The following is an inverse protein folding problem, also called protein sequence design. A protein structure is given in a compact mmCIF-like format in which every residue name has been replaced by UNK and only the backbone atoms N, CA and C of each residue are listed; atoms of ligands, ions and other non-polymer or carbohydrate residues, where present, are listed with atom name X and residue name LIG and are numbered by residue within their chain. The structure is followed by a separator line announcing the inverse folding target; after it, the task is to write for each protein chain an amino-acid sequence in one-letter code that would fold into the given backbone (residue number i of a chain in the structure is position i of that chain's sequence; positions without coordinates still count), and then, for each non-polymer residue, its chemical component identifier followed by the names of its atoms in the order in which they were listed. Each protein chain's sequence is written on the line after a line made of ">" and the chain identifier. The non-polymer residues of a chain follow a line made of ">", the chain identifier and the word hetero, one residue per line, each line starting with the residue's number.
data_IF_313474784472
#
_entry.id   IF_313474784472
#
_cell.length_a   1.000
_cell.length_b   1.000
_cell.length_c   1.000
_cell.angle_alpha   90.00
_cell.angle_beta   90.00
_cell.angle_gamma   90.00
#
_symmetry.space_group_name_H-M   'P 1'
#
loop_
_entity.id
_entity.type
_entity.pdbx_description
1 polymer ?
#
# COMPACT_ATOMS: atom_id res chain seq x y z
N UNK A 1 -12.69 7.77 -40.46
CA UNK A 1 -11.93 8.69 -39.75
C UNK A 1 -11.81 8.17 -38.31
N UNK A 2 -10.68 8.82 -37.93
CA UNK A 2 -10.40 8.13 -36.37
C UNK A 2 -11.06 8.89 -35.41
N UNK A 3 -10.96 7.85 -34.33
CA UNK A 3 -12.06 8.43 -33.11
C UNK A 3 -11.18 9.61 -32.58
N UNK A 4 -9.88 10.25 -33.13
CA UNK A 4 -9.47 11.34 -32.82
C UNK A 4 -10.18 12.42 -33.33
N UNK A 5 -10.07 12.28 -34.62
CA UNK A 5 -10.86 13.65 -35.53
C UNK A 5 -11.99 13.20 -35.42
N UNK A 6 -12.66 12.64 -35.18
CA UNK A 6 -14.75 12.99 -34.41
C UNK A 6 -15.04 13.83 -33.96
N UNK A 7 -16.10 14.31 -34.45
CA UNK A 7 -16.94 15.18 -33.43
C UNK A 7 -18.00 15.22 -32.52
N UNK A 8 -17.98 16.08 -31.95
CA UNK A 8 -18.58 15.61 -30.61
C UNK A 8 -20.15 14.71 -31.27
N UNK A 9 -20.79 14.56 -32.15
CA UNK A 9 -22.22 14.12 -32.54
C UNK A 9 -21.76 12.80 -33.00
N UNK A 10 -20.84 12.43 -33.72
CA UNK A 10 -20.16 11.33 -34.16
C UNK A 10 -20.41 10.32 -32.70
N UNK A 11 -19.25 11.28 -31.92
CA UNK A 11 -18.37 10.56 -30.45
C UNK A 11 -20.07 10.30 -30.00
N UNK A 12 -21.03 11.06 -29.63
CA UNK A 12 -22.05 10.33 -28.82
C UNK A 12 -22.93 9.60 -29.62
N UNK A 13 -23.10 9.47 -30.50
CA UNK A 13 -23.61 7.89 -31.39
C UNK A 13 -23.17 7.62 -31.47
N UNK A 14 -21.49 7.18 -31.30
CA UNK A 14 -20.71 5.96 -30.95
C UNK A 14 -21.25 5.57 -29.80
N UNK A 15 -21.47 6.26 -28.54
CA UNK A 15 -21.24 5.68 -27.39
C UNK A 15 -22.66 5.40 -26.96
N UNK A 16 -23.67 5.56 -27.59
CA UNK A 16 -25.07 4.87 -27.49
C UNK A 16 -24.82 2.96 -27.89
N UNK A 17 -24.00 2.52 -28.69
CA UNK A 17 -24.08 1.86 -29.67
C UNK A 17 -22.57 0.64 -28.56
N UNK A 18 -21.95 1.60 -27.89
CA UNK A 18 -20.47 0.56 -27.34
C UNK A 18 -21.11 -0.33 -26.14
N UNK A 19 -20.75 -0.80 -25.75
CA UNK A 19 -20.75 -1.96 -24.52
C UNK A 19 -20.18 -0.65 -23.19
N UNK A 20 -20.38 -0.36 -22.73
CA UNK A 20 -19.55 0.83 -21.48
C UNK A 20 -20.12 0.39 -20.02
N UNK A 21 -19.39 0.06 -19.01
CA UNK A 21 -19.62 0.11 -17.87
C UNK A 21 -20.46 0.72 -17.18
N UNK A 22 -21.14 0.75 -16.40
CA UNK A 22 -22.68 0.93 -15.04
C UNK A 22 -21.96 1.87 -14.79
N UNK A 23 -22.73 3.20 -15.29
CA UNK A 23 -22.48 4.39 -14.52
C UNK A 23 -22.97 4.68 -12.97
N UNK A 24 -21.69 3.92 -12.38
CA UNK A 24 -22.15 4.15 -10.45
C UNK A 24 -21.54 5.18 -10.14
N UNK A 25 -22.25 5.88 -9.03
CA UNK A 25 -21.74 6.79 -7.83
C UNK A 25 -20.42 6.42 -7.85
N UNK A 26 -19.66 7.28 -7.60
CA UNK A 26 -18.38 7.32 -6.89
C UNK A 26 -18.49 7.79 -5.55
N UNK A 27 -17.30 7.91 -4.67
CA UNK A 27 -17.55 7.99 -3.19
C UNK A 27 -17.63 9.77 -3.18
N UNK A 28 -17.87 10.03 -1.83
CA UNK A 28 -18.63 11.52 -1.48
C UNK A 28 -17.37 12.67 -1.85
N UNK A 29 -16.25 11.81 -1.32
CA UNK A 29 -14.81 12.66 -1.74
C UNK A 29 -14.46 13.34 -2.84
N UNK A 30 -15.68 12.72 -4.27
CA UNK A 30 -14.89 13.02 -5.98
C UNK A 30 -14.74 14.19 -6.18
N UNK A 31 -14.63 14.55 -7.23
CA UNK A 31 -14.39 15.96 -8.07
C UNK A 31 -16.19 15.81 -8.64
N UNK A 32 -16.34 14.69 -8.90
CA UNK A 32 -17.15 14.14 -9.94
C UNK A 32 -18.25 12.87 -9.29
N UNK A 33 -19.51 12.68 -9.67
CA UNK A 33 -20.43 12.04 -9.23
C UNK A 33 -21.04 11.05 -9.69
N UNK A 34 -20.43 10.93 -10.81
CA UNK A 34 -20.94 9.44 -11.78
C UNK A 34 -19.23 8.68 -12.18
N UNK A 35 -19.17 7.63 -12.69
CA UNK A 35 -18.23 7.24 -13.02
C UNK A 35 -17.81 7.70 -14.49
N UNK A 36 -18.77 8.06 -15.29
CA UNK A 36 -18.72 8.27 -16.73
C UNK A 36 -17.98 10.00 -16.05
N UNK A 37 -17.96 10.69 -15.43
CA UNK A 37 -17.59 11.56 -15.59
C UNK A 37 -16.24 11.55 -15.58
N UNK A 38 -15.77 10.78 -15.00
CA UNK A 38 -14.19 10.48 -14.85
C UNK A 38 -13.22 10.77 -15.99
N UNK A 39 -14.32 10.38 -17.72
CA UNK A 39 -13.77 10.59 -18.61
C UNK A 39 -14.09 11.49 -19.70
N UNK A 40 -13.30 11.92 -20.60
CA UNK A 40 -13.91 12.69 -21.86
C UNK A 40 -15.07 11.67 -22.79
N UNK A 41 -15.97 12.21 -23.19
CA UNK A 41 -16.80 11.14 -23.87
C UNK A 41 -16.26 10.47 -25.21
N UNK A 42 -14.89 11.41 -25.33
CA UNK A 42 -13.72 10.35 -26.56
C UNK A 42 -12.68 9.70 -25.99
N UNK A 43 -12.46 9.76 -24.95
CA UNK A 43 -11.84 9.06 -23.85
C UNK A 43 -12.90 7.39 -23.84
N UNK A 44 -13.67 7.51 -23.09
CA UNK A 44 -14.89 7.00 -23.01
C UNK A 44 -14.99 5.69 -24.32
N UNK A 45 -15.08 6.16 -24.87
CA UNK A 45 -15.69 5.65 -26.63
C UNK A 45 -14.25 4.63 -27.01
N UNK A 46 -13.00 5.62 -27.08
CA UNK A 46 -12.02 4.70 -27.09
C UNK A 46 -11.70 3.74 -26.44
N UNK A 47 -11.52 3.88 -25.03
CA UNK A 47 -11.58 3.06 -24.03
C UNK A 47 -12.57 1.64 -24.41
N UNK A 48 -13.80 1.64 -24.85
CA UNK A 48 -14.90 0.91 -24.93
C UNK A 48 -14.13 -0.11 -26.49
N UNK A 49 -14.39 0.58 -27.52
CA UNK A 49 -13.79 0.41 -28.52
C UNK A 49 -12.79 -0.84 -28.71
N UNK A 50 -11.47 -0.22 -27.91
CA UNK A 50 -10.27 -0.97 -27.62
C UNK A 50 -11.01 -2.07 -26.66
N UNK A 51 -11.53 -2.01 -25.58
CA UNK A 51 -12.17 -3.19 -24.98
C UNK A 51 -12.91 -4.24 -25.76
N UNK A 52 -13.79 -4.15 -27.01
CA UNK A 52 -14.66 -5.06 -27.44
C UNK A 52 -13.62 -5.53 -28.48
N UNK A 53 -12.33 -5.05 -29.17
CA UNK A 53 -11.58 -5.54 -29.87
C UNK A 53 -10.90 -6.32 -28.70
N UNK A 54 -10.26 -6.34 -27.78
CA UNK A 54 -9.35 -7.16 -26.70
C UNK A 54 -10.30 -8.39 -27.05
N UNK A 55 -11.35 -8.20 -26.16
CA UNK A 55 -12.65 -9.11 -25.74
C UNK A 55 -12.87 -10.53 -26.94
N UNK A 56 -12.74 -10.03 -28.21
CA UNK A 56 -12.87 -10.98 -29.68
C UNK A 56 -11.73 -11.65 -29.95
N UNK A 57 -10.01 -11.47 -29.12
CA UNK A 57 -9.26 -12.10 -29.48
C UNK A 57 -9.15 -14.02 -28.94
N UNK A 58 -9.05 -14.40 -29.82
CA UNK A 58 -9.43 -16.09 -29.44
C UNK A 58 -8.45 -16.75 -28.38
N UNK A 59 -7.17 -16.00 -28.23
CA UNK A 59 -6.59 -16.84 -27.24
C UNK A 59 -6.77 -16.49 -25.65
N UNK A 60 -7.19 -17.01 -24.90
CA UNK A 60 -7.40 -16.90 -23.47
C UNK A 60 -6.31 -15.99 -22.60
N UNK A 61 -5.06 -16.45 -22.87
CA UNK A 61 -3.72 -15.54 -22.37
C UNK A 61 -3.64 -14.50 -22.72
N UNK A 62 -3.28 -14.75 -24.18
CA UNK A 62 -3.21 -13.30 -24.89
C UNK A 62 -4.63 -12.21 -24.16
N UNK A 63 -5.36 -12.82 -24.77
CA UNK A 63 -7.02 -11.81 -24.15
C UNK A 63 -6.70 -11.30 -23.19
N UNK A 64 -6.27 -12.19 -21.66
CA UNK A 64 -6.07 -11.58 -20.44
C UNK A 64 -4.96 -10.49 -20.53
N UNK A 65 -3.34 -11.08 -21.09
CA UNK A 65 -2.29 -10.13 -21.21
C UNK A 65 -2.81 -8.88 -21.81
N UNK A 66 -3.68 -8.47 -22.82
CA UNK A 66 -3.83 -7.57 -23.30
C UNK A 66 -4.47 -6.56 -22.66
N UNK A 67 -5.43 -7.38 -22.27
CA UNK A 67 -6.97 -6.52 -20.67
C UNK A 67 -5.63 -6.52 -19.71
N UNK A 68 -4.62 -6.67 -19.27
CA UNK A 68 -3.75 -6.07 -18.40
C UNK A 68 -3.06 -4.75 -18.55
N UNK A 69 -2.84 -4.71 -19.64
CA UNK A 69 -2.34 -3.49 -20.52
C UNK A 69 -3.32 -2.54 -20.48
N UNK A 70 -4.43 -2.62 -21.25
CA UNK A 70 -5.89 -1.62 -20.93
C UNK A 70 -6.30 -1.48 -19.33
N UNK A 71 -6.13 -2.17 -18.61
CA UNK A 71 -6.94 -2.01 -17.58
C UNK A 71 -5.70 -0.90 -16.87
N UNK A 72 -3.94 -0.99 -17.27
CA UNK A 72 -3.10 -0.72 -17.25
C UNK A 72 -3.40 1.30 -17.66
N UNK A 73 -3.89 1.57 -19.20
CA UNK A 73 -4.12 2.46 -19.72
C UNK A 73 -5.00 3.12 -18.85
N UNK A 74 -6.38 2.84 -18.15
CA UNK A 74 -7.09 3.39 -17.58
C UNK A 74 -6.63 4.17 -16.45
N UNK A 75 -5.59 4.25 -15.97
CA UNK A 75 -4.81 5.12 -15.09
C UNK A 75 -4.16 6.34 -15.79
N UNK A 76 -4.08 6.89 -16.89
CA UNK A 76 -3.53 7.56 -18.16
C UNK A 76 -5.08 8.36 -18.58
N UNK A 77 -5.69 7.48 -19.51
CA UNK A 77 -7.22 7.62 -20.04
C UNK A 77 -8.09 8.32 -19.08
N UNK A 78 -8.01 9.62 -18.78
CA UNK A 78 -9.17 9.50 -17.76
C UNK A 78 -8.64 11.45 -17.00
N UNK A 79 -9.77 12.20 -16.55
CA UNK A 79 -9.71 13.34 -16.38
C UNK A 79 -8.94 13.53 -14.92
N UNK A 80 -8.65 12.64 -13.98
CA UNK A 80 -8.01 12.88 -13.04
C UNK A 80 -6.40 12.69 -13.37
N UNK A 81 -5.33 12.43 -14.81
CA UNK A 81 -4.56 12.56 -15.11
C UNK A 81 -3.62 13.74 -14.98
N UNK A 82 -3.08 14.04 -14.17
CA UNK A 82 -1.80 14.92 -14.11
C UNK A 82 -0.76 14.65 -15.22
N UNK A 83 -0.32 15.56 -16.06
CA UNK A 83 0.67 15.60 -16.54
C UNK A 83 2.41 16.45 -15.65
N UNK A 84 3.38 15.91 -15.64
CA UNK A 84 4.61 16.25 -14.92
C UNK A 84 4.65 17.51 -15.70
N UNK A 85 5.13 18.57 -14.29
CA UNK A 85 5.24 20.11 -14.63
C UNK A 85 6.66 19.92 -15.77
N UNK A 86 6.95 20.51 -16.58
CA UNK A 86 8.63 20.14 -17.35
C UNK A 86 8.77 19.25 -17.96
N UNK A 87 8.09 18.17 -18.31
CA UNK A 87 8.16 16.31 -18.87
C UNK A 87 7.18 16.86 -19.87
N UNK A 88 7.25 15.52 -20.82
CA UNK A 88 6.71 15.33 -22.01
C UNK A 88 4.83 14.79 -21.46
N UNK A 89 3.72 15.46 -21.87
CA UNK A 89 1.79 15.55 -21.29
C UNK A 89 2.19 13.97 -20.96
N UNK A 90 2.60 12.80 -21.44
CA UNK A 90 2.18 11.35 -21.50
C UNK A 90 3.59 10.48 -19.98
N UNK A 91 4.40 11.66 -19.30
CA UNK A 91 5.05 11.08 -18.33
C UNK A 91 4.51 12.17 -17.03
N UNK A 92 2.95 12.16 -16.81
CA UNK A 92 2.16 12.14 -15.21
C UNK A 92 1.95 10.81 -15.27
N UNK A 93 0.88 10.80 -14.38
CA UNK A 93 0.71 9.79 -13.39
C UNK A 93 -0.93 10.11 -13.30
N UNK A 94 -2.29 9.20 -13.06
CA UNK A 94 -3.36 9.59 -11.99
C UNK A 94 -2.96 10.14 -10.96
N UNK A 95 -3.64 10.75 -10.45
CA UNK A 95 -3.16 11.54 -9.63
C UNK A 95 -4.46 10.70 -8.30
N UNK A 96 -5.28 10.00 -8.84
CA UNK A 96 -5.98 9.04 -7.60
C UNK A 96 -4.88 8.45 -6.38
N UNK A 97 -3.86 7.78 -7.00
CA UNK A 97 -2.57 7.10 -6.11
C UNK A 97 -2.11 8.24 -5.33
N UNK A 98 -2.11 9.51 -5.49
CA UNK A 98 -0.80 10.57 -4.87
C UNK A 98 -1.77 11.52 -3.94
N UNK A 99 -3.09 11.53 -4.62
CA UNK A 99 -3.99 11.71 -3.89
C UNK A 99 -5.15 11.20 -3.33
N UNK A 100 -5.24 10.31 -3.73
CA UNK A 100 -6.17 8.84 -2.71
C UNK A 100 -7.38 9.64 -2.78
N UNK A 101 -7.92 10.10 -4.23
CA UNK A 101 -9.65 10.09 -4.01
C UNK A 101 -9.65 10.38 -6.09
N UNK A 102 -11.01 10.36 -6.55
CA UNK A 102 -11.21 10.85 -7.70
C UNK A 102 -10.86 12.62 -7.92
N UNK A 103 -9.70 13.24 -8.33
CA UNK A 103 -9.64 14.11 -8.21
C UNK A 103 -9.86 15.04 -9.84
N UNK A 104 -9.99 15.78 -10.17
CA UNK A 104 -10.50 15.90 -11.67
C UNK A 104 -9.12 17.10 -11.72
N UNK A 105 -8.12 16.65 -12.90
CA UNK A 105 -7.39 17.77 -13.18
C UNK A 105 -8.06 19.30 -13.25
N UNK A 106 -7.12 20.27 -12.95
CA UNK A 106 -8.32 21.46 -12.92
C UNK A 106 -7.54 22.09 -14.65
N UNK A 107 -6.67 21.19 -15.02
CA UNK A 107 -6.86 21.38 -16.91
C UNK A 107 -6.36 20.00 -17.33
N UNK A 108 -7.66 19.12 -17.49
CA UNK A 108 -7.11 17.92 -18.18
C UNK A 108 -6.82 17.67 -19.39
N UNK A 109 -5.75 16.96 -19.05
CA UNK A 109 -5.26 16.32 -20.80
C UNK A 109 -5.89 15.48 -21.29
N UNK A 110 -6.17 15.27 -22.13
CA UNK A 110 -6.72 14.03 -23.36
C UNK A 110 -5.33 13.47 -24.21
N UNK A 111 -4.71 12.95 -23.24
CA UNK A 111 -4.03 11.92 -23.96
C UNK A 111 -4.23 10.93 -25.14
N UNK A 112 -3.76 10.84 -26.22
CA UNK A 112 -4.08 10.15 -27.85
C UNK A 112 -4.40 8.84 -26.94
N UNK A 113 -5.55 7.99 -27.01
CA UNK A 113 -5.75 6.68 -26.34
C UNK A 113 -5.17 5.68 -26.91
N UNK A 114 -5.30 5.57 -28.50
CA UNK A 114 -4.31 4.08 -28.74
C UNK A 114 -2.68 4.33 -28.93
N UNK A 115 -1.89 5.58 -29.22
CA UNK A 115 -0.48 5.74 -28.40
C UNK A 115 -0.58 5.17 -26.63
N UNK A 116 -1.03 5.72 -26.64
CA UNK A 116 -0.92 5.75 -24.62
C UNK A 116 -1.21 3.87 -23.97
N UNK A 117 -2.55 3.40 -24.88
CA UNK A 117 -2.64 1.96 -24.65
C UNK A 117 -1.50 1.19 -25.29
N UNK A 118 -0.83 1.46 -26.41
CA UNK A 118 0.06 0.84 -27.22
C UNK A 118 1.36 0.91 -26.28
N UNK A 119 1.52 1.43 -25.49
CA UNK A 119 3.04 1.78 -24.38
C UNK A 119 2.36 0.42 -23.65
N UNK A 120 1.18 0.90 -22.83
CA UNK A 120 1.09 -0.14 -22.15
C UNK A 120 1.45 -1.77 -22.45
N UNK A 121 0.62 -1.89 -23.84
CA UNK A 121 1.01 -3.15 -24.23
C UNK A 121 2.45 -3.66 -24.49
N UNK A 122 3.23 -2.57 -24.95
CA UNK A 122 4.85 -2.69 -24.87
C UNK A 122 5.27 -3.17 -23.58
N UNK A 123 4.88 -2.68 -22.35
CA UNK A 123 5.41 -3.26 -21.85
C UNK A 123 4.84 -4.46 -20.60
N UNK A 124 4.04 -4.59 -21.29
CA UNK A 124 3.30 -6.73 -21.00
C UNK A 124 4.15 -7.06 -21.74
N UNK A 125 4.56 -7.14 -23.12
CA UNK A 125 5.22 -7.73 -23.97
C UNK A 125 6.89 -8.25 -23.68
N UNK A 126 7.77 -7.13 -22.96
CA UNK A 126 8.72 -6.90 -22.38
C UNK A 126 8.70 -7.79 -21.06
N UNK A 127 7.21 -7.70 -20.31
CA UNK A 127 7.33 -8.54 -19.32
C UNK A 127 7.01 -10.10 -19.74
N UNK A 128 6.39 -10.19 -20.50
CA UNK A 128 6.45 -12.04 -21.38
C UNK A 128 7.93 -12.07 -21.64
N UNK A 129 8.67 -11.23 -22.32
CA UNK A 129 9.70 -11.49 -22.43
C UNK A 129 10.54 -12.09 -21.80
N UNK A 130 10.48 -11.45 -20.45
CA UNK A 130 11.50 -11.65 -19.37
C UNK A 130 11.16 -12.93 -18.80
N UNK A 131 9.68 -13.42 -18.40
CA UNK A 131 9.36 -14.53 -18.11
C UNK A 131 9.60 -15.56 -18.91
N UNK A 132 9.79 -15.58 -20.06
CA UNK A 132 10.09 -16.62 -20.78
C UNK A 132 11.29 -17.40 -20.76
N UNK A 133 12.25 -15.78 -20.53
CA UNK A 133 13.75 -16.16 -20.26
C UNK A 133 13.61 -16.80 -19.18
N UNK A 134 13.39 -16.74 -18.23
CA UNK A 134 13.28 -17.15 -16.71
C UNK A 134 13.04 -18.46 -16.62
N UNK A 135 11.28 -19.03 -17.61
CA UNK A 135 10.93 -20.46 -17.63
C UNK A 135 11.85 -20.86 -18.02
N UNK A 136 12.52 -20.69 -19.22
CA UNK A 136 13.69 -21.52 -19.99
C UNK A 136 14.89 -21.54 -18.99
N UNK A 137 15.36 -20.55 -18.19
CA UNK A 137 16.25 -20.96 -17.25
C UNK A 137 15.78 -21.83 -16.54
N UNK A 138 15.14 -21.76 -16.02
CA UNK A 138 14.67 -23.15 -15.10
C UNK A 138 14.35 -24.40 -15.59
N UNK A 139 14.17 -24.85 -16.57
CA UNK A 139 14.20 -25.69 -17.18
C UNK A 139 15.65 -26.29 -17.69
N UNK A 140 16.72 -25.70 -17.96
CA UNK A 140 17.98 -25.46 -17.34
C UNK A 140 18.77 -26.45 -16.34
N UNK A 141 18.28 -25.08 -15.76
CA UNK A 141 18.57 -25.28 -13.81
C UNK A 141 18.28 -26.20 -13.15
N UNK A 142 17.02 -26.82 -13.69
CA UNK A 142 16.24 -27.69 -12.22
C UNK A 142 15.54 -26.78 -11.03
N UNK A 143 16.16 -25.47 -11.48
CA UNK A 143 15.42 -24.78 -10.14
C UNK A 143 13.92 -24.82 -9.67
N UNK A 144 12.97 -23.57 -9.20
CA UNK A 144 11.94 -24.02 -8.43
C UNK A 144 10.71 -24.92 -9.09
N UNK A 145 10.54 -25.52 -8.57
CA UNK A 145 9.34 -26.53 -8.96
C UNK A 145 8.42 -26.08 -7.84
N UNK A 146 6.99 -25.53 -8.19
CA UNK A 146 6.08 -25.30 -7.18
C UNK A 146 5.00 -24.54 -8.35
N UNK A 147 3.43 -24.60 -7.48
CA UNK A 147 2.09 -23.93 -8.13
C UNK A 147 1.83 -22.75 -7.40
N UNK A 148 1.61 -21.65 -8.00
CA UNK A 148 1.31 -20.26 -7.60
C UNK A 148 -0.15 -20.22 -7.76
N UNK A 149 -0.68 -20.10 -6.42
CA UNK A 149 -2.40 -19.54 -6.59
C UNK A 149 -2.60 -18.14 -6.01
N UNK A 150 -3.37 -17.43 -6.51
CA UNK A 150 -3.83 -16.19 -6.52
C UNK A 150 -5.22 -16.00 -5.77
N UNK A 151 -5.53 -15.36 -4.31
CA UNK A 151 -6.51 -15.31 -3.91
C UNK A 151 -6.62 -13.79 -3.67
N UNK A 152 -7.97 -13.02 -4.12
CA UNK A 152 -8.65 -11.62 -3.97
C UNK A 152 -9.93 -11.45 -2.74
N UNK A 153 -9.57 -12.56 -1.71
CA UNK A 153 -11.28 -12.57 -1.06
C UNK A 153 -10.33 -12.00 0.61
N UNK A 154 -11.74 -11.44 0.85
CA UNK A 154 -11.20 -11.16 2.71
C UNK A 154 -10.32 -12.53 3.65
N UNK A 155 -9.90 -11.97 4.22
CA UNK A 155 -8.83 -12.96 5.02
C UNK A 155 -9.53 -14.28 5.78
N UNK A 156 -10.71 -13.77 6.03
CA UNK A 156 -11.83 -14.22 6.83
C UNK A 156 -12.06 -15.62 5.86
N UNK A 157 -12.05 -15.10 4.73
CA UNK A 157 -12.68 -16.40 3.90
C UNK A 157 -12.17 -16.71 3.28
N UNK A 158 -10.43 -16.63 3.54
CA UNK A 158 -9.90 -17.00 2.69
C UNK A 158 -9.27 -18.08 3.51
N UNK A 159 -8.97 -18.15 5.01
CA UNK A 159 -9.37 -19.08 5.56
C UNK A 159 -10.17 -20.60 5.34
N UNK A 160 -11.00 -20.64 4.86
CA UNK A 160 -11.50 -21.64 4.23
C UNK A 160 -11.50 -22.18 2.80
N UNK A 161 -10.59 -21.38 1.91
CA UNK A 161 -9.99 -21.47 0.55
C UNK A 161 -8.81 -22.23 0.74
N UNK A 162 -7.90 -22.19 1.62
CA UNK A 162 -6.66 -22.25 1.68
C UNK A 162 -6.35 -23.26 2.68
N UNK A 163 -5.39 -23.97 2.59
CA UNK A 163 -4.27 -25.55 3.53
C UNK A 163 -3.78 -24.80 4.32
N UNK A 164 -3.66 -24.61 5.46
CA UNK A 164 -2.65 -24.17 6.53
C UNK A 164 -1.14 -23.94 5.69
N UNK A 165 -0.72 -22.96 6.15
CA UNK A 165 0.85 -22.38 5.41
C UNK A 165 2.03 -22.98 6.54
N UNK A 166 3.20 -22.60 6.40
CA UNK A 166 4.32 -22.99 6.70
C UNK A 166 4.89 -21.89 6.61
N UNK A 167 4.64 -20.52 6.30
CA UNK A 167 5.17 -19.15 6.09
C UNK A 167 4.05 -18.16 5.77
N UNK A 168 3.36 -16.84 6.42
CA UNK A 168 3.15 -15.90 5.61
C UNK A 168 4.07 -14.94 6.14
N UNK A 169 3.82 -13.93 5.54
CA UNK A 169 4.64 -12.45 4.98
C UNK A 169 3.35 -11.70 4.50
N UNK A 170 3.00 -10.46 5.26
CA UNK A 170 2.41 -9.97 4.74
C UNK A 170 2.07 -8.15 5.37
N UNK A 171 1.80 -7.53 4.75
CA UNK A 171 1.97 -5.82 4.92
C UNK A 171 0.30 -5.08 4.80
N UNK A 172 -0.36 -5.50 6.01
CA UNK A 172 -1.48 -5.11 5.66
C UNK A 172 -1.43 -3.16 5.72
N UNK A 173 -2.78 -2.69 5.36
CA UNK A 173 -2.82 -1.03 5.01
C UNK A 173 -2.73 -0.81 6.37
N UNK A 174 -2.27 0.57 6.79
CA UNK A 174 -1.60 1.38 7.93
C UNK A 174 -2.50 2.00 8.48
N UNK A 175 -4.30 1.96 7.90
CA UNK A 175 -5.20 2.83 8.48
C UNK A 175 -5.73 3.57 7.23
N UNK A 176 -5.62 4.71 7.47
CA UNK A 176 -6.17 6.29 7.34
C UNK A 176 -5.73 6.92 5.53
N UNK A 177 -4.22 5.75 5.08
CA UNK A 177 -3.74 6.65 3.92
C UNK A 177 -4.81 6.46 2.76
N UNK A 178 -4.99 5.27 2.46
CA UNK A 178 -5.73 4.98 1.19
C UNK A 178 -6.74 4.23 0.88
N UNK A 179 -8.67 4.94 0.48
CA UNK A 179 -9.29 3.95 0.48
C UNK A 179 -9.31 3.21 -0.93
N UNK A 180 -8.75 1.34 -0.91
CA UNK A 180 -8.55 1.14 -1.80
C UNK A 180 -9.39 0.44 -2.81
N UNK A 181 -10.64 -0.28 -1.62
CA UNK A 181 -12.14 -0.34 -2.81
C UNK A 181 -12.76 0.64 -3.29
N UNK A 182 -12.33 1.85 -2.63
CA UNK A 182 -12.87 3.45 -3.08
C UNK A 182 -12.23 3.32 -4.25
N UNK A 183 -11.28 3.74 -4.25
CA UNK A 183 -10.26 3.79 -5.39
C UNK A 183 -10.48 2.40 -6.53
N UNK A 184 -10.51 1.40 -6.48
CA UNK A 184 -11.08 0.50 -7.33
C UNK A 184 -11.95 0.35 -8.26
N UNK A 185 -13.10 1.45 -7.69
CA UNK A 185 -13.77 1.87 -8.70
C UNK A 185 -13.92 1.65 -10.66
N UNK A 186 -12.60 2.38 -10.83
CA UNK A 186 -11.71 2.66 -11.65
C UNK A 186 -11.74 1.50 -12.89
N UNK A 187 -11.23 0.97 -12.51
CA UNK A 187 -11.63 -0.85 -12.71
C UNK A 187 -12.37 -1.94 -12.32
N UNK A 188 -12.99 -1.57 -11.49
CA UNK A 188 -14.09 -2.55 -11.45
C UNK A 188 -15.52 -2.35 -11.80
N UNK A 189 -15.79 -1.06 -12.33
CA UNK A 189 -16.50 -0.91 -13.18
C UNK A 189 -16.80 -1.53 -14.61
N UNK A 190 -15.99 -1.70 -15.16
CA UNK A 190 -15.29 -2.31 -16.37
C UNK A 190 -15.44 -3.44 -16.61
N UNK A 191 -14.86 -4.12 -15.55
CA UNK A 191 -14.82 -5.26 -15.47
C UNK A 191 -16.89 -6.22 -14.78
N UNK A 192 -17.27 -5.50 -14.31
CA UNK A 192 -18.88 -6.12 -13.26
C UNK A 192 -18.78 -6.57 -11.93
N UNK A 193 -17.61 -5.89 -11.95
CA UNK A 193 -17.43 -6.75 -10.39
C UNK A 193 -16.65 -5.62 -9.35
N UNK A 194 -17.91 -4.79 -9.31
CA UNK A 194 -17.83 -3.61 -8.26
C UNK A 194 -17.97 -4.00 -6.98
N UNK A 195 -17.15 -3.44 -5.71
CA UNK A 195 -17.50 -4.34 -4.81
C UNK A 195 -18.34 -3.88 -4.02
N UNK A 196 -19.12 -4.68 -3.20
CA UNK A 196 -20.22 -4.93 -2.32
C UNK A 196 -19.85 -4.02 -1.04
N UNK A 197 -21.05 -3.62 -0.89
CA UNK A 197 -21.60 -2.86 0.49
C UNK A 197 -20.86 -3.41 1.94
N UNK A 198 -20.95 -4.94 1.56
CA UNK A 198 -20.38 -5.84 3.20
C UNK A 198 -18.71 -5.44 2.47
N UNK A 199 -18.23 -5.47 1.23
CA UNK A 199 -16.49 -5.48 1.38
C UNK A 199 -16.27 -4.46 1.67
N UNK A 200 -17.06 -3.23 1.30
CA UNK A 200 -16.52 -1.81 1.65
C UNK A 200 -16.26 -1.59 3.46
N UNK A 201 -17.60 -2.30 4.03
CA UNK A 201 -17.42 -2.27 5.58
C UNK A 201 -16.42 -3.27 6.34
N UNK A 202 -16.16 -4.21 5.30
CA UNK A 202 -14.64 -5.13 6.31
C UNK A 202 -13.27 -4.44 5.40
N UNK A 203 -13.12 -3.49 5.09
CA UNK A 203 -11.78 -3.11 4.32
C UNK A 203 -10.83 -2.69 5.65
N UNK A 204 -9.87 -2.89 5.57
CA UNK A 204 -8.83 -2.69 6.70
C UNK A 204 -8.24 -1.20 6.52
N UNK A 205 -9.24 0.18 7.22
CA UNK A 205 -8.75 1.48 6.40
C UNK A 205 -9.16 1.94 7.63
N UNK A 206 -9.25 3.69 7.86
CA UNK A 206 -9.38 4.53 8.39
C UNK A 206 -10.24 5.52 7.56
N UNK A 207 -11.21 5.56 7.54
CA UNK A 207 -12.03 6.52 6.33
C UNK A 207 -12.61 6.38 5.46
N UNK A 208 -12.45 6.41 4.56
CA UNK A 208 -13.22 6.09 3.24
C UNK A 208 -14.84 6.85 2.76
N UNK A 209 -15.30 6.00 2.06
CA UNK A 209 -16.84 6.57 2.27
C UNK A 209 -17.78 6.15 2.79
N UNK A 210 -17.28 5.35 3.65
CA UNK A 210 -18.23 4.86 4.67
C UNK A 210 -17.71 5.14 6.14
N UNK A 211 -16.65 6.19 6.04
CA UNK A 211 -15.97 7.01 7.42
C UNK A 211 -15.69 5.70 8.52
N UNK A 212 -14.72 4.60 8.28
CA UNK A 212 -14.88 3.71 8.73
C UNK A 212 -14.12 4.41 10.34
N UNK A 213 -14.36 3.87 11.84
CA UNK A 213 -13.36 4.39 12.35
C UNK A 213 -12.18 3.86 12.77
N UNK A 214 -11.47 4.19 13.87
CA UNK A 214 -9.95 3.85 14.15
C UNK A 214 -10.44 2.60 14.65
N UNK A 215 -11.55 2.64 15.96
CA UNK A 215 -11.96 1.29 16.21
C UNK A 215 -12.22 0.40 15.61
N UNK A 216 -12.87 0.33 14.18
CA UNK A 216 -13.23 -1.03 13.60
C UNK A 216 -12.39 -1.40 13.03
N UNK A 217 -11.48 0.22 12.45
CA UNK A 217 -9.33 -0.57 11.77
C UNK A 217 -9.18 -1.71 12.93
N UNK A 218 -8.82 -1.07 14.27
CA UNK A 218 -7.62 -1.76 15.31
C UNK A 218 -8.77 -3.36 15.51
N UNK A 219 -9.95 -3.48 15.08
CA UNK A 219 -10.48 -4.76 15.59
C UNK A 219 -10.43 -5.38 14.61
N UNK A 220 -10.51 -5.08 12.78
CA UNK A 220 -10.06 -5.73 11.67
C UNK A 220 -8.76 -6.24 11.82
N UNK A 221 -7.91 -5.22 12.18
CA UNK A 221 -6.33 -5.64 11.93
C UNK A 221 -5.70 -6.87 13.19
N UNK A 222 -6.60 -7.06 14.40
CA UNK A 222 -6.66 -7.97 15.23
C UNK A 222 -6.80 -8.84 15.06
N UNK A 223 -8.21 -8.97 14.33
CA UNK A 223 -8.87 -10.12 13.78
C UNK A 223 -7.83 -10.95 12.36
N UNK A 224 -7.36 -10.03 11.76
CA UNK A 224 -6.64 -10.84 10.68
C UNK A 224 -5.38 -10.92 10.75
N UNK A 225 -4.67 -10.25 12.17
CA UNK A 225 -3.55 -11.23 12.79
C UNK A 225 -3.60 -12.73 13.57
N UNK A 226 -5.22 -12.93 14.05
CA UNK A 226 -5.31 -14.03 14.31
C UNK A 226 -5.60 -14.97 13.67
N UNK A 227 -6.46 -14.53 12.23
CA UNK A 227 -6.76 -15.60 11.20
C UNK A 227 -5.30 -16.27 10.68
N UNK A 228 -4.31 -14.97 10.37
CA UNK A 228 -2.77 -14.79 10.29
C UNK A 228 -2.42 -16.59 11.06
N UNK A 229 -2.64 -16.67 12.03
CA UNK A 229 -2.10 -17.71 12.76
C UNK A 229 -2.82 -19.17 12.73
N UNK A 230 -4.34 -18.86 12.87
CA UNK A 230 -5.17 -19.75 12.08
C UNK A 230 -4.23 -20.61 10.92
N UNK A 231 -4.27 -19.86 9.80
CA UNK A 231 -3.54 -20.77 8.93
C UNK A 231 -2.51 -21.15 8.98
N UNK A 232 -1.66 -20.48 10.30
CA UNK A 232 -0.19 -21.23 9.87
C UNK A 232 -0.13 -22.58 10.70
N UNK A 233 0.38 -23.66 10.30
CA UNK A 233 1.10 -25.10 11.10
C UNK A 233 1.84 -24.53 12.13
N UNK A 234 1.66 -25.37 12.88
CA UNK A 234 2.24 -24.79 14.45
C UNK A 234 3.95 -25.31 13.95
N UNK A 235 4.57 -24.35 14.92
CA UNK A 235 5.81 -24.25 14.75
C UNK A 235 6.32 -23.18 13.46
N UNK A 236 5.81 -22.93 12.83
CA UNK A 236 5.94 -21.55 11.31
C UNK A 236 5.71 -20.71 11.69
N UNK A 237 6.05 -19.78 11.05
CA UNK A 237 6.23 -18.48 10.78
C UNK A 237 5.14 -17.04 10.23
N UNK A 238 5.14 -16.19 10.58
CA UNK A 238 4.55 -15.26 10.26
C UNK A 238 5.43 -13.41 10.48
N UNK A 239 5.66 -13.28 9.55
CA UNK A 239 6.31 -11.86 9.19
C UNK A 239 5.08 -10.92 8.57
N UNK A 240 5.26 -10.03 9.95
CA UNK A 240 4.23 -8.67 9.33
C UNK A 240 4.86 -7.27 9.06
N UNK A 241 5.26 -7.20 8.16
CA UNK A 241 5.62 -5.42 7.55
C UNK A 241 5.12 -4.19 8.41
N UNK A 242 5.30 -3.28 8.98
CA UNK A 242 4.46 -2.41 9.39
C UNK A 242 5.21 -0.95 10.26
N UNK A 243 4.37 0.00 9.78
CA UNK A 243 4.81 1.30 10.15
C UNK A 243 3.78 2.35 10.60
N UNK A 244 3.35 2.62 11.76
CA UNK A 244 2.74 3.45 12.33
C UNK A 244 2.99 4.60 13.28
N UNK A 245 2.17 5.56 13.93
CA UNK A 245 2.66 6.48 14.61
C UNK A 245 1.55 6.33 15.80
N UNK A 246 0.29 5.61 15.83
CA UNK A 246 -0.84 5.00 16.38
C UNK A 246 -0.09 3.80 16.91
N UNK A 247 0.10 4.14 18.47
CA UNK A 247 0.64 2.90 19.03
C UNK A 247 -0.36 1.51 19.73
N UNK A 248 -1.38 2.01 19.42
CA UNK A 248 -2.61 1.39 19.28
C UNK A 248 -2.77 0.10 18.11
N UNK A 249 -1.96 0.52 16.80
CA UNK A 249 -1.96 -0.70 15.99
C UNK A 249 -0.83 -1.28 16.25
N UNK A 250 0.11 -0.94 16.93
CA UNK A 250 1.23 -2.38 17.37
C UNK A 250 0.85 -2.70 18.17
N UNK A 251 0.11 -2.30 19.07
CA UNK A 251 -0.75 -3.38 20.08
C UNK A 251 -1.52 -4.44 19.55
N UNK A 252 -2.76 -3.85 19.23
CA UNK A 252 -3.12 -4.29 18.49
C UNK A 252 -2.63 -5.81 17.78
N UNK A 253 -1.77 -6.03 16.93
CA UNK A 253 -1.02 -6.64 16.21
C UNK A 253 -0.15 -7.80 17.10
N UNK A 254 0.66 -7.32 18.11
CA UNK A 254 1.46 -7.74 18.97
C UNK A 254 0.66 -9.00 20.48
N UNK A 255 -0.74 -7.78 20.61
CA UNK A 255 -1.25 -8.63 21.57
C UNK A 255 -2.25 -9.88 20.74
N UNK A 256 -2.84 -9.59 19.46
CA UNK A 256 -2.97 -10.66 18.81
C UNK A 256 -2.58 -11.49 18.65
N UNK A 257 -1.04 -11.45 18.39
CA UNK A 257 0.26 -12.36 18.00
C UNK A 257 0.33 -13.31 18.70
N UNK A 258 0.32 -12.47 20.47
CA UNK A 258 0.50 -13.38 21.45
C UNK A 258 -0.61 -13.92 22.33
N UNK A 259 -1.63 -13.41 22.11
CA UNK A 259 -2.88 -14.24 22.33
C UNK A 259 -3.02 -15.56 21.97
N UNK A 260 -2.99 -15.55 20.51
CA UNK A 260 -2.98 -16.58 19.83
C UNK A 260 -1.75 -17.74 19.93
N UNK A 261 -0.94 -17.85 20.44
CA UNK A 261 0.72 -18.81 20.92
C UNK A 261 1.71 -17.66 20.05
N UNK A 262 1.49 -16.57 19.25
CA UNK A 262 2.62 -15.95 18.29
C UNK A 262 3.60 -15.89 19.74
N UNK A 263 5.28 -16.24 19.50
CA UNK A 263 5.93 -15.79 20.23
C UNK A 263 6.84 -14.59 18.74
N UNK A 264 7.02 -13.54 19.47
CA UNK A 264 7.69 -12.26 18.75
C UNK A 264 8.86 -12.75 19.23
N UNK A 265 9.79 -13.15 17.64
CA UNK A 265 11.34 -13.62 17.87
C UNK A 265 12.47 -12.31 16.93
N UNK A 266 11.85 -11.76 16.58
CA UNK A 266 12.77 -10.67 15.75
C UNK A 266 11.56 -9.29 15.42
N UNK A 267 12.26 -8.51 15.34
CA UNK A 267 11.41 -6.90 14.99
C UNK A 267 13.04 -6.19 14.38
N UNK A 268 12.66 -6.05 13.27
CA UNK A 268 13.85 -5.50 12.26
C UNK A 268 13.38 -4.18 11.88
N UNK A 269 14.00 -2.93 11.64
CA UNK A 269 13.83 -2.20 11.70
C UNK A 269 14.07 -1.70 10.11
N UNK A 270 13.58 -1.37 8.53
CA UNK A 270 14.34 -1.01 7.92
C UNK A 270 14.27 0.46 7.89
N UNK A 271 15.42 0.75 7.30
CA UNK A 271 15.68 2.57 7.68
C UNK A 271 16.55 2.78 6.29
N UNK A 272 16.51 4.59 6.17
CA UNK A 272 17.50 5.11 5.41
C UNK A 272 16.48 4.80 3.68
N UNK A 273 15.64 4.02 3.45
CA UNK A 273 15.36 4.13 2.02
C UNK A 273 14.34 4.90 2.54
N UNK A 274 14.39 6.55 1.81
CA UNK A 274 13.32 7.85 2.13
C UNK A 274 12.50 7.18 0.69
N UNK A 275 11.57 6.65 1.12
CA UNK A 275 10.25 6.75 -0.37
C UNK A 275 9.97 8.03 -0.20
N UNK A 276 10.25 8.56 -1.22
CA UNK A 276 9.88 10.07 -2.30
C UNK A 276 8.94 10.25 -2.13
N UNK A 277 8.18 11.03 -0.99
CA UNK A 277 6.57 11.28 -0.98
C UNK A 277 6.48 12.52 -0.85
N UNK A 278 5.52 13.31 -1.48
CA UNK A 278 5.50 14.95 -1.26
C UNK A 278 5.17 15.55 0.18
N UNK A 279 4.59 14.37 1.08
CA UNK A 279 4.35 14.60 2.76
C UNK A 279 5.80 14.54 3.18
N UNK A 280 6.40 13.82 3.18
CA UNK A 280 7.86 14.10 3.66
C UNK A 280 8.38 15.30 3.42
N UNK A 281 8.20 15.52 2.29
CA UNK A 281 8.77 17.25 1.84
C UNK A 281 8.02 18.15 2.74
N UNK A 282 7.22 18.15 3.24
CA UNK A 282 6.07 19.17 3.62
C UNK A 282 6.12 19.08 5.44
N UNK A 283 6.19 17.91 5.96
CA UNK A 283 6.43 17.21 7.12
C UNK A 283 7.45 16.53 7.66
N UNK A 284 8.56 17.10 7.45
CA UNK A 284 10.15 16.32 7.72
C UNK A 284 10.50 15.36 8.54
N UNK A 285 10.17 15.97 10.08
CA UNK A 285 10.28 14.88 10.88
C UNK A 285 9.03 13.94 11.35
N UNK A 286 8.17 14.41 10.72
CA UNK A 286 6.56 13.59 11.42
C UNK A 286 6.29 12.50 10.37
N UNK A 287 6.81 12.75 9.48
CA UNK A 287 6.64 11.00 8.62
C UNK A 287 7.47 10.47 8.84
N UNK A 288 7.42 9.25 8.97
CA UNK A 288 8.13 7.84 9.32
C UNK A 288 8.73 7.50 7.67
N UNK A 289 9.80 7.08 7.77
CA UNK A 289 10.27 7.13 6.08
C UNK A 289 10.57 5.62 5.97
N UNK A 290 10.95 4.92 7.33
CA UNK A 290 11.68 3.52 7.33
C UNK A 290 10.21 2.48 8.20
N UNK A 291 10.39 0.99 7.98
CA UNK A 291 9.03 -0.08 8.18
C UNK A 291 9.61 -0.81 9.56
N UNK A 292 9.02 -1.44 10.23
CA UNK A 292 9.59 -2.56 11.36
C UNK A 292 8.95 -3.86 10.83
N UNK A 293 9.25 -4.67 10.99
CA UNK A 293 9.28 -6.29 10.05
C UNK A 293 9.00 -7.07 11.36
N UNK A 294 7.92 -7.15 12.13
CA UNK A 294 8.05 -8.11 13.41
C UNK A 294 7.78 -9.34 13.12
N UNK A 295 8.32 -10.52 13.53
CA UNK A 295 8.42 -11.96 13.10
C UNK A 295 8.10 -12.79 13.90
N UNK A 296 6.70 -13.70 14.41
CA UNK A 296 6.59 -14.46 15.05
C UNK A 296 6.99 -15.88 14.53
N UNK A 297 7.04 -16.94 15.67
CA UNK A 297 7.18 -18.27 15.71
C UNK A 297 5.60 -18.48 16.52
N UNK A 298 4.25 -19.39 15.51
CA UNK A 298 3.25 -19.73 16.17
C UNK A 298 4.01 -20.90 17.12
N UNK A 299 3.32 -20.63 18.60
CA UNK A 299 3.68 -21.41 19.09
C UNK A 299 2.61 -22.38 20.31
N UNK A 300 2.85 -23.23 20.98
CA UNK A 300 1.91 -24.00 21.49
C UNK A 300 0.97 -22.72 22.76
N UNK A 301 2.04 -21.65 22.83
CA UNK A 301 1.27 -21.23 24.82
C UNK A 301 1.05 -19.71 24.36
N UNK A 302 -0.74 -19.55 24.32
CA UNK A 302 -1.12 -18.55 24.50
C UNK A 302 -0.57 -17.79 25.36
N UNK A 303 -0.16 -16.20 25.26
CA UNK A 303 0.08 -15.16 26.64
C UNK A 303 -1.09 -14.49 26.75
N UNK A 304 -1.63 -14.40 27.84
CA UNK A 304 -2.21 -12.99 28.18
C UNK A 304 -1.06 -11.83 28.64
N UNK A 305 -1.72 -10.06 27.14
CA UNK A 305 -0.91 -9.61 27.58
C UNK A 305 -1.48 -8.47 28.94
N UNK A 306 -0.77 -8.30 29.93
CA UNK A 306 -1.42 -7.32 31.03
C UNK A 306 -0.69 -5.95 30.48
N UNK A 307 -1.81 -5.06 29.70
CA UNK A 307 -1.56 -3.75 29.41
C UNK A 307 -1.39 -2.77 30.16
N UNK A 308 -1.29 -2.89 31.44
CA UNK A 308 -0.94 -1.64 32.85
C UNK A 308 -0.18 -1.21 33.00
N UNK A 309 0.98 -1.54 32.65
CA UNK A 309 2.20 -1.42 33.56
C UNK A 309 2.36 0.15 33.09
N UNK A 310 2.92 0.59 33.78
CA UNK A 310 3.58 2.31 33.32
C UNK A 310 4.73 2.04 32.51
N UNK A 311 5.30 2.78 31.93
CA UNK A 311 5.89 3.10 30.32
C UNK A 311 6.70 4.41 30.82
N UNK A 312 7.81 4.26 30.99
CA UNK A 312 8.82 6.10 30.81
C UNK A 312 9.15 6.31 29.62
N UNK A 313 8.64 6.48 28.72
CA UNK A 313 8.91 6.47 27.34
C UNK A 313 10.01 7.78 27.11
N UNK A 314 10.09 8.70 27.58
CA UNK A 314 11.58 10.09 27.84
C UNK A 314 12.65 9.02 27.71
N UNK A 315 12.58 8.38 29.32
CA UNK A 315 13.56 7.84 29.87
C UNK A 315 14.22 6.47 28.66
N UNK A 316 13.18 6.10 28.07
CA UNK A 316 13.54 5.23 26.69
C UNK A 316 14.06 5.49 25.76
N UNK A 317 13.56 6.88 25.10
CA UNK A 317 14.66 7.47 23.94
C UNK A 317 15.50 7.71 24.84
N UNK A 318 15.66 8.70 25.71
CA UNK A 318 17.38 8.62 26.34
C UNK A 318 18.07 7.33 26.30
N UNK A 319 18.08 6.41 27.00
CA UNK A 319 18.70 5.12 27.12
C UNK A 319 18.87 4.69 25.40
N UNK A 320 18.18 4.92 24.11
CA UNK A 320 18.15 4.04 22.93
C UNK A 320 19.16 5.02 22.16
N UNK A 321 19.29 6.73 22.52
CA UNK A 321 20.21 7.98 21.85
C UNK A 321 21.16 7.75 22.71
N UNK A 322 21.34 7.52 23.70
CA UNK A 322 22.84 7.34 24.23
C UNK A 322 23.39 5.49 23.62
N UNK A 323 22.58 4.73 23.59
CA UNK A 323 23.18 3.70 22.82
C UNK A 323 24.02 3.68 21.16
N UNK A 324 23.35 5.13 20.98
CA UNK A 324 23.81 5.69 19.22
C UNK A 324 24.95 5.78 19.54
N UNK A 325 26.15 5.06 18.74
CA UNK A 325 27.58 5.97 19.06
C UNK A 325 27.97 6.64 18.00
N UNK A 326 27.02 6.99 16.66
CA UNK A 326 27.59 7.32 15.58
C UNK A 326 26.79 9.05 15.46
N UNK A 327 26.72 9.93 16.76
CA UNK A 327 25.76 10.78 16.65
C UNK A 327 24.66 11.17 15.37
N UNK A 328 24.14 10.41 14.99
CA UNK A 328 22.90 10.01 14.09
C UNK A 328 21.93 9.04 14.14
N UNK A 329 20.73 9.40 14.12
CA UNK A 329 19.79 8.41 14.29
C UNK A 329 18.63 8.55 13.45
N UNK A 330 17.32 7.39 12.99
CA UNK A 330 16.39 8.23 12.25
C UNK A 330 15.39 7.91 13.11
N UNK A 331 14.45 8.44 12.84
CA UNK A 331 13.66 8.99 13.55
C UNK A 331 12.40 7.60 13.82
N UNK A 332 11.79 6.60 12.67
CA UNK A 332 11.64 5.39 12.76
C UNK A 332 12.23 4.56 13.22
N UNK A 333 13.35 4.40 13.25
CA UNK A 333 14.25 3.62 14.00
C UNK A 333 14.18 3.82 15.59
N UNK A 334 14.14 4.84 16.15
CA UNK A 334 13.99 5.45 17.82
C UNK A 334 12.92 4.81 17.73
N UNK A 335 11.41 5.03 17.17
CA UNK A 335 10.22 5.20 17.51
C UNK A 335 9.72 3.38 17.40
N UNK A 336 10.40 2.17 16.54
CA UNK A 336 10.42 1.67 16.53
C UNK A 336 11.07 0.56 17.26
N UNK A 337 12.66 0.93 18.37
CA UNK A 337 12.49 0.28 19.31
C UNK A 337 11.96 1.02 20.49
N UNK A 338 11.29 2.30 20.50
CA UNK A 338 10.85 2.19 21.49
C UNK A 338 9.35 1.82 22.10
N UNK A 339 8.50 1.13 20.51
CA UNK A 339 7.62 0.52 20.61
C UNK A 339 7.85 -1.24 21.03
N UNK A 340 9.16 -1.82 20.61
CA UNK A 340 9.68 -2.96 21.06
C UNK A 340 10.05 -3.44 22.31
N UNK A 341 10.75 -2.01 23.21
CA UNK A 341 10.67 -2.24 24.73
C UNK A 341 9.47 -1.94 25.33
N UNK A 342 8.55 -1.20 24.94
CA UNK A 342 7.18 -1.28 25.52
C UNK A 342 6.61 -2.52 25.74
N UNK A 343 6.70 -3.36 24.71
CA UNK A 343 6.15 -4.72 24.19
C UNK A 343 6.77 -5.70 25.16
N UNK A 344 8.56 -5.84 25.15
CA UNK A 344 9.11 -6.50 25.99
C UNK A 344 8.36 -6.66 27.97
N UNK A 345 8.77 -5.06 28.16
CA UNK A 345 8.35 -4.64 29.48
C UNK A 345 6.94 -4.98 29.62
N UNK A 346 5.90 -4.86 28.99
CA UNK A 346 4.92 -5.42 28.95
C UNK A 346 3.83 -4.09 29.44
N UNK A 347 4.27 -3.24 28.72
CA UNK A 347 3.58 -1.53 29.04
C UNK A 347 3.12 -1.30 27.65
N UNK A 348 3.29 -1.94 26.65
CA UNK A 348 2.89 -1.38 25.29
C UNK A 348 1.01 -0.49 25.27
N UNK A 349 0.74 -1.06 26.01
CA UNK A 349 -1.15 -0.48 26.16
C UNK A 349 -0.87 1.15 26.80
N UNK A 350 0.34 0.86 27.53
CA UNK A 350 -0.24 2.46 28.33
C UNK A 350 1.31 3.36 27.62
N UNK A 351 1.61 3.08 26.42
CA UNK A 351 2.14 3.88 25.78
C UNK A 351 1.69 4.60 24.84
N UNK A 352 1.53 6.17 25.11
CA UNK A 352 0.97 7.27 24.44
C UNK A 352 1.83 7.97 23.62
N UNK A 353 2.12 8.31 22.46
CA UNK A 353 3.42 8.50 22.37
C UNK A 353 2.84 9.35 20.82
N UNK A 354 2.60 10.81 20.60
CA UNK A 354 2.47 11.48 19.46
C UNK A 354 3.26 12.08 18.26
N UNK A 355 3.57 12.61 17.26
CA UNK A 355 4.84 13.14 16.73
C UNK A 355 5.49 14.31 17.16
N UNK A 356 4.99 14.86 17.84
CA UNK A 356 5.31 16.06 18.61
C UNK A 356 5.35 16.08 19.69
N UNK A 357 5.60 15.17 20.75
CA UNK A 357 6.10 14.95 21.86
C UNK A 357 7.23 14.34 21.64
N UNK A 358 7.45 13.21 20.64
CA UNK A 358 8.22 12.72 20.46
C UNK A 358 9.20 13.41 19.87
N UNK A 359 9.12 14.38 18.98
CA UNK A 359 10.39 14.90 18.82
C UNK A 359 10.99 16.25 19.55
N UNK A 360 9.83 16.66 20.52
CA UNK A 360 10.38 17.83 21.60
C UNK A 360 11.14 16.84 22.70
N UNK A 361 10.82 15.48 23.05
CA UNK A 361 11.83 14.24 23.85
C UNK A 361 13.04 14.27 23.22
N UNK A 362 12.88 14.30 22.09
CA UNK A 362 14.31 13.93 21.64
C UNK A 362 15.61 15.17 21.34
N UNK A 363 14.60 16.08 20.96
CA UNK A 363 15.50 17.53 21.35
C UNK A 363 15.80 18.03 22.33
N UNK A 364 14.79 18.15 23.50
CA UNK A 364 15.70 18.09 24.83
C UNK A 364 16.75 17.38 25.60
N UNK A 365 17.51 15.96 24.95
CA UNK A 365 18.84 15.39 24.96
C UNK A 365 19.71 15.88 23.57
N UNK A 366 19.42 17.11 22.95
CA UNK A 366 20.41 18.09 22.72
C UNK A 366 20.56 17.94 21.20
N UNK A 367 19.84 16.69 20.56
CA UNK A 367 19.83 16.33 19.13
C UNK A 367 18.79 17.56 18.24
N UNK A 368 19.10 17.38 16.93
CA UNK A 368 18.49 18.05 16.45
C UNK A 368 18.15 17.54 14.82
N UNK A 369 16.99 17.60 13.72
CA UNK A 369 16.88 16.89 12.88
C UNK A 369 17.64 17.56 11.84
N UNK A 370 18.04 17.24 10.82
CA UNK A 370 18.56 17.29 9.63
C UNK A 370 17.84 16.72 8.21
N UNK A 371 16.92 17.93 7.75
CA UNK A 371 16.12 17.82 6.88
C UNK A 371 16.49 16.93 5.46
N UNK A 372 17.63 17.41 5.18
CA UNK A 372 18.66 17.14 4.22
C UNK A 372 19.03 15.22 4.31
N UNK A 373 19.54 14.84 5.26
CA UNK A 373 19.53 13.72 5.40
C UNK A 373 18.26 12.83 5.80
N UNK A 374 17.19 13.61 6.65
CA UNK A 374 15.89 13.12 6.81
C UNK A 374 16.36 11.66 8.51
N UNK A 375 17.42 12.83 9.25
CA UNK A 375 17.67 11.63 10.35
C UNK A 375 17.78 12.81 11.74
N UNK A 376 18.16 12.47 12.54
CA UNK A 376 18.35 13.31 13.83
C UNK A 376 19.91 13.37 13.89
N UNK A 377 20.47 14.56 14.56
CA UNK A 377 21.71 14.37 14.75
C UNK A 377 22.06 15.36 15.87
N UNK A 378 23.30 14.80 16.71
CA UNK A 378 23.92 15.25 17.83
C UNK A 378 25.25 15.46 17.47
N UNK A 379 24.89 17.20 17.61
CA UNK A 379 26.59 17.83 17.31
C UNK A 379 27.87 17.20 18.39
N UNK A 380 27.49 17.00 18.97
CA UNK A 380 28.50 16.81 20.54
C UNK A 380 29.44 15.21 20.35
N UNK A 381 28.73 14.74 19.04
CA UNK A 381 29.05 13.33 19.03
C UNK A 381 29.73 13.22 17.95
N UNK A 382 30.73 12.56 16.92
CA UNK A 382 31.23 12.36 16.00
C UNK A 382 30.28 11.72 15.00
N UNK A 383 30.61 11.72 14.31
CA UNK A 383 30.02 10.78 12.91
C UNK A 383 31.13 10.20 12.47
N UNK A 384 31.12 8.89 13.18
CA UNK A 384 31.81 7.81 12.32
C UNK A 384 31.23 7.36 11.01
N UNK A 385 32.24 7.18 9.50
CA UNK A 385 31.16 7.29 8.50
C UNK A 385 30.98 5.20 8.46
N UNK A 386 30.00 5.51 8.17
CA UNK A 386 29.77 3.72 7.56
C UNK A 386 30.70 3.75 7.03
N UNK A 387 31.73 2.92 6.78
CA UNK A 387 32.44 2.54 5.79
C UNK A 387 31.95 0.98 5.24
N UNK A 388 31.66 1.30 3.81
CA UNK A 388 30.68 0.05 3.29
C UNK A 388 30.88 -1.04 3.97
N UNK A 389 30.16 -1.82 4.35
CA UNK A 389 30.35 -3.54 4.32
C UNK A 389 29.51 -4.07 2.89
N UNK A 390 30.83 -4.28 2.10
CA UNK A 390 30.22 -4.90 0.66
C UNK A 390 29.39 -6.08 0.98
#
# INVERSE_FOLDING_TARGET
>A
MGLDDADNTAISRLLEQLPLPANVRLPANSDVQHYHDLFSPRQLAALAVIREAIDDIPNRYARSAIRLAWSAALTKINRTFLSAEGRAESRGGSSIFSIYRYKVAAKPVELPPWPTFYERAQNVLAAKEEIDREIDYRKRTGGFSGKFEVYHDDIDALRDQIKPVDYIFTDPPYGGHISYIDLSILWNAWNGTLPSFKDRQRELIVGGDLNLSEDVYVKRLDQSIRTCFALLKPKHWLSVVFQHWSTAYFDAILTAAAEVGGDLRAAISQIGDPVWSMHKKKGKQSVLAGELILTFLKTDKPKTVDANKPFDVEAAIVRILDETSNGTVYGEYLLNRVVVEAWQSGALGSLNINRTDFADMVARQGWSYDDKAHQWRHAGIMSVPLLGRL
#
